data_IF_549176364076
#
_entry.id   IF_549176364076
#
_cell.length_a   1.000
_cell.length_b   1.000
_cell.length_c   1.000
_cell.angle_alpha   90.00
_cell.angle_beta   90.00
_cell.angle_gamma   90.00
#
_symmetry.space_group_name_H-M   'P 1'
#
loop_
_entity.id
_entity.type
_entity.pdbx_description
1 polymer ?
#
# COMPACT_ATOMS: atom_id res chain seq x y z
N UNK A 1 0.91 -12.50 -2.73
CA UNK A 1 -0.23 -12.64 -3.62
C UNK A 1 -1.39 -11.83 -3.14
N UNK A 2 -1.92 -11.80 -1.68
CA UNK A 2 -2.59 -10.48 -1.55
C UNK A 2 -1.73 -9.41 -1.23
N UNK A 3 -0.58 -9.37 -0.51
CA UNK A 3 -0.30 -7.57 -0.19
C UNK A 3 0.40 -7.26 -1.42
N UNK A 4 1.05 -8.17 -2.33
CA UNK A 4 1.72 -7.89 -3.63
C UNK A 4 0.41 -7.27 -4.43
N UNK A 5 -0.68 -7.66 -4.42
CA UNK A 5 -1.74 -7.16 -5.79
C UNK A 5 -2.33 -5.87 -4.75
N UNK A 6 -2.36 -5.83 -3.40
CA UNK A 6 -2.87 -4.37 -2.95
C UNK A 6 -1.78 -3.46 -2.88
N UNK A 7 -0.70 -4.14 -2.89
CA UNK A 7 1.14 -2.73 -3.18
C UNK A 7 0.29 -2.52 -4.67
N UNK A 8 0.13 -3.82 -6.12
CA UNK A 8 -0.34 -3.29 -7.06
C UNK A 8 -1.09 -2.21 -7.84
N UNK A 9 -2.20 -2.43 -6.40
CA UNK A 9 -3.47 -1.66 -6.85
C UNK A 9 -3.14 -0.67 -6.81
N UNK A 10 -2.31 -0.25 -5.37
CA UNK A 10 -2.18 1.08 -4.51
C UNK A 10 -1.23 2.19 -5.32
N UNK A 11 -0.57 1.34 -5.88
CA UNK A 11 0.56 2.08 -7.34
C UNK A 11 -0.39 2.59 -8.30
N UNK A 12 -1.03 1.49 -8.43
CA UNK A 12 -1.88 2.11 -9.70
C UNK A 12 -2.55 3.48 -9.47
N UNK A 13 -3.42 3.63 -7.85
CA UNK A 13 -4.46 4.24 -7.83
C UNK A 13 -2.94 6.13 -7.48
N UNK A 14 -2.05 5.78 -6.84
CA UNK A 14 -1.42 7.05 -6.28
C UNK A 14 -0.95 7.21 -8.35
N UNK A 15 -0.61 7.04 -9.15
CA UNK A 15 0.33 6.98 -10.25
C UNK A 15 -0.94 7.61 -11.15
N UNK A 16 -2.03 7.63 -10.79
CA UNK A 16 -3.71 8.04 -11.84
C UNK A 16 -3.53 9.33 -10.72
N UNK A 17 -3.89 9.48 -9.63
CA UNK A 17 -4.16 10.82 -8.88
C UNK A 17 -2.65 11.75 -8.76
N UNK A 18 -1.58 11.47 -9.14
CA UNK A 18 -0.81 12.28 -9.37
C UNK A 18 -1.36 13.19 -10.55
N UNK A 19 -2.15 13.22 -11.24
CA UNK A 19 -2.03 14.40 -12.18
C UNK A 19 -3.02 15.51 -11.43
N UNK A 20 -3.44 15.18 -10.55
CA UNK A 20 -4.57 16.09 -9.95
C UNK A 20 -3.76 17.09 -8.99
N UNK A 21 -4.27 18.03 -9.25
CA UNK A 21 -4.01 19.77 -8.40
C UNK A 21 -4.12 19.43 -7.25
N UNK A 22 -3.66 20.32 -6.01
CA UNK A 22 -4.20 20.11 -4.43
C UNK A 22 -5.61 20.28 -4.07
N UNK A 23 -6.58 21.48 -4.68
CA UNK A 23 -7.85 21.70 -5.25
C UNK A 23 -8.71 20.27 -5.95
N UNK A 24 -8.16 19.94 -6.35
CA UNK A 24 -8.85 18.82 -7.03
C UNK A 24 -9.00 17.62 -5.98
N UNK A 25 -7.65 17.25 -5.61
CA UNK A 25 -7.70 16.22 -4.66
C UNK A 25 -8.23 16.27 -2.87
N UNK A 26 -8.81 17.72 -3.35
CA UNK A 26 -9.32 17.81 -1.65
C UNK A 26 -11.11 18.25 -2.21
N UNK A 27 -10.81 18.67 -3.07
CA UNK A 27 -12.71 19.21 -3.88
C UNK A 27 -13.79 17.89 -3.46
N UNK A 28 -14.70 18.44 -2.63
CA UNK A 28 -15.40 17.82 -2.09
C UNK A 28 -16.92 17.22 -3.45
N UNK A 29 -17.19 16.15 -3.17
CA UNK A 29 -17.78 14.79 -4.30
C UNK A 29 -18.75 14.45 -4.32
N UNK A 30 -19.16 14.80 -2.71
CA UNK A 30 -20.79 14.55 -1.99
C UNK A 30 -20.62 13.08 -1.81
N UNK A 31 -19.65 12.04 -2.03
CA UNK A 31 -19.47 10.71 -1.94
C UNK A 31 -19.63 10.56 0.18
N UNK A 32 -19.53 9.22 0.09
CA UNK A 32 -19.19 8.62 1.70
C UNK A 32 -18.02 9.51 2.12
N UNK A 33 -17.00 9.37 1.39
CA UNK A 33 -15.99 10.16 1.73
C UNK A 33 -15.72 11.27 0.82
N UNK A 34 -15.88 12.62 1.16
CA UNK A 34 -16.19 13.90 0.74
C UNK A 34 -15.37 13.87 -0.20
N UNK A 35 -13.95 13.51 -0.32
CA UNK A 35 -12.62 14.22 -1.48
C UNK A 35 -12.28 12.97 -1.98
N UNK A 36 -11.30 12.78 -2.87
CA UNK A 36 -9.93 11.95 -3.70
C UNK A 36 -9.34 12.00 -1.93
N UNK A 37 -9.07 12.92 -1.23
CA UNK A 37 -8.06 12.81 0.20
C UNK A 37 -8.80 11.84 1.02
N UNK A 38 -9.79 11.90 1.20
CA UNK A 38 -10.62 11.40 2.19
C UNK A 38 -10.84 9.76 1.81
N UNK A 39 -10.98 9.58 0.47
CA UNK A 39 -10.97 7.99 0.36
C UNK A 39 -10.02 7.54 0.66
N UNK A 40 -8.65 8.13 0.03
CA UNK A 40 -7.18 7.54 -0.04
C UNK A 40 -6.54 7.34 1.69
N UNK A 41 -7.17 8.29 2.72
CA UNK A 41 -6.70 8.43 3.77
C UNK A 41 -7.47 7.39 4.73
N UNK A 42 -8.91 6.87 3.96
CA UNK A 42 -9.73 5.89 4.74
C UNK A 42 -9.16 4.57 4.01
N UNK A 43 -8.38 4.52 2.86
CA UNK A 43 -7.88 3.36 2.67
C UNK A 43 -6.59 2.98 3.35
N UNK A 44 -5.60 3.49 3.68
CA UNK A 44 -4.51 3.90 4.51
C UNK A 44 -4.65 3.49 5.22
N UNK A 45 -5.86 4.04 6.26
CA UNK A 45 -6.12 3.81 7.73
C UNK A 45 -6.80 2.28 7.66
N UNK A 46 -7.32 2.48 7.07
CA UNK A 46 -8.19 0.59 6.95
C UNK A 46 -6.94 -0.29 6.98
N UNK A 47 -5.62 -0.34 6.07
CA UNK A 47 -4.54 -1.20 5.90
C UNK A 47 -3.61 -1.02 7.26
N UNK A 48 -3.44 -0.20 7.66
CA UNK A 48 -2.85 0.20 8.78
C UNK A 48 -3.62 -0.33 10.19
N UNK A 49 -5.04 -0.12 10.32
CA UNK A 49 -5.81 -0.84 11.70
C UNK A 49 -6.06 -1.97 11.39
N UNK A 50 -6.14 -3.01 9.69
CA UNK A 50 -6.09 -4.07 10.01
C UNK A 50 -4.98 -4.63 10.04
N UNK A 51 -3.53 -5.05 9.82
CA UNK A 51 -2.36 -4.49 10.29
C UNK A 51 -1.63 -5.05 11.66
N UNK A 52 -2.38 -3.63 12.46
CA UNK A 52 -2.07 -3.71 13.69
C UNK A 52 -3.34 -4.66 14.32
N UNK A 53 -4.68 -4.96 14.22
CA UNK A 53 -5.47 -5.78 14.64
C UNK A 53 -4.91 -6.96 14.21
N UNK A 54 -4.78 -7.79 12.95
CA UNK A 54 -4.23 -9.04 12.97
C UNK A 54 -3.10 -9.29 13.46
N UNK A 55 -1.43 -8.59 14.03
CA UNK A 55 -0.71 -8.71 14.85
C UNK A 55 -0.95 -8.96 16.41
N UNK A 56 -2.29 -8.32 16.80
CA UNK A 56 -2.55 -8.51 18.42
C UNK A 56 -3.03 -9.71 18.29
N UNK A 57 -1.86 -10.61 19.81
CA UNK A 57 -2.50 -11.62 19.93
C UNK A 57 -3.54 -12.01 20.98
N UNK A 58 -4.06 -10.76 21.31
CA UNK A 58 -5.04 -11.03 22.09
C UNK A 58 -6.05 -10.12 22.18
N UNK A 59 -6.87 -10.17 21.79
CA UNK A 59 -8.50 -9.53 21.21
C UNK A 59 -9.37 -8.96 22.47
N UNK A 60 -9.27 -7.93 22.91
CA UNK A 60 -10.34 -7.20 23.39
C UNK A 60 -11.28 -5.72 23.76
N UNK A 61 -12.12 -5.88 23.86
CA UNK A 61 -13.07 -4.97 23.78
C UNK A 61 -12.20 -3.25 24.06
N UNK A 62 -11.60 -3.43 24.97
CA UNK A 62 -10.71 -2.44 25.41
C UNK A 62 -9.74 -2.06 24.22
N UNK A 63 -8.83 -2.84 23.67
CA UNK A 63 -7.95 -3.19 22.65
C UNK A 63 -8.73 -2.31 21.23
N UNK A 64 -9.94 -3.05 21.23
CA UNK A 64 -10.32 -2.29 19.73
C UNK A 64 -11.09 -0.93 20.25
N UNK A 65 -11.27 -0.51 21.42
CA UNK A 65 -11.61 1.01 21.77
C UNK A 65 -10.77 1.67 20.94
N UNK A 66 -9.33 1.65 21.73
CA UNK A 66 -7.89 2.21 21.73
C UNK A 66 -7.42 1.99 20.20
N UNK A 67 -7.54 0.99 19.68
CA UNK A 67 -7.07 0.70 17.89
C UNK A 67 -7.59 2.07 17.18
N UNK A 68 -9.28 1.67 17.21
CA UNK A 68 -9.84 2.85 16.28
C UNK A 68 -9.68 4.33 16.86
N UNK A 69 -9.41 4.53 17.66
CA UNK A 69 -8.99 5.46 18.66
C UNK A 69 -7.54 6.36 18.03
N UNK A 70 -6.90 5.26 18.00
CA UNK A 70 -5.24 5.60 17.67
C UNK A 70 -5.43 5.39 16.41
N UNK A 71 -6.26 4.70 15.42
CA UNK A 71 -6.69 4.84 13.90
C UNK A 71 -7.24 6.63 13.58
N UNK A 72 -8.45 7.29 14.19
CA UNK A 72 -9.01 7.89 13.65
C UNK A 72 -7.93 9.47 13.73
N UNK A 73 -7.01 9.30 15.30
CA UNK A 73 -5.91 10.37 15.11
C UNK A 73 -4.95 10.49 14.10
N UNK A 74 -4.34 9.32 13.64
CA UNK A 74 -3.40 9.02 12.97
C UNK A 74 -4.51 9.52 11.29
N UNK A 75 -4.87 9.18 11.11
CA UNK A 75 -6.01 9.15 9.95
C UNK A 75 -7.08 10.06 9.94
N UNK A 76 -6.46 11.29 10.42
CA UNK A 76 -7.42 12.62 10.44
C UNK A 76 -7.10 13.05 8.44
N UNK A 77 -7.94 13.40 7.82
CA UNK A 77 -8.16 13.65 6.98
C UNK A 77 -7.09 14.91 6.89
N UNK A 78 -7.53 16.03 7.67
CA UNK A 78 -7.66 17.51 7.56
C UNK A 78 -5.49 17.10 7.98
N UNK A 79 -5.10 15.96 8.51
CA UNK A 79 -3.55 15.95 8.12
C UNK A 79 -2.73 16.17 7.21
N UNK A 80 -3.42 15.59 5.93
CA UNK A 80 -3.17 15.20 4.69
C UNK A 80 -3.56 16.57 3.27
N UNK A 81 -2.84 17.24 3.30
CA UNK A 81 -3.28 18.41 2.22
C UNK A 81 -3.41 18.24 0.98
N UNK A 82 -2.18 17.11 0.73
CA UNK A 82 -1.90 16.73 -0.60
C UNK A 82 -1.44 15.46 -0.80
N UNK A 83 -1.39 15.10 -2.07
CA UNK A 83 -1.04 13.88 -2.75
C UNK A 83 0.19 13.36 -1.79
N UNK A 84 1.53 14.17 -1.89
CA UNK A 84 2.90 13.49 -1.01
C UNK A 84 2.79 13.54 0.39
N UNK A 85 1.95 14.27 1.22
CA UNK A 85 1.67 13.49 2.53
C UNK A 85 0.89 12.24 2.62
N UNK A 86 0.12 12.00 1.93
CA UNK A 86 -0.58 10.71 1.98
C UNK A 86 0.67 9.37 1.56
N UNK A 87 1.33 9.91 0.81
CA UNK A 87 2.49 8.76 -0.08
C UNK A 87 3.41 8.52 1.06
N UNK A 88 3.52 9.75 1.51
CA UNK A 88 4.85 9.43 2.62
C UNK A 88 4.18 8.43 3.77
N UNK A 89 3.15 8.84 4.00
CA UNK A 89 2.22 8.19 5.44
C UNK A 89 2.64 6.31 4.54
N UNK A 90 1.69 6.08 3.63
CA UNK A 90 1.70 5.10 2.95
C UNK A 90 2.21 4.59 2.83
N UNK A 91 4.04 4.46 2.90
CA UNK A 91 5.56 4.15 2.62
C UNK A 91 5.28 3.81 4.00
N UNK A 92 5.40 3.80 5.21
CA UNK A 92 5.64 3.84 6.39
C UNK A 92 4.67 2.93 6.76
N UNK A 93 3.21 2.57 5.74
CA UNK A 93 2.55 1.46 6.30
C UNK A 93 2.95 0.03 5.78
N UNK A 94 3.17 0.59 4.22
CA UNK A 94 4.27 -0.36 3.31
C UNK A 94 5.40 -1.03 3.77
N UNK A 95 6.34 -0.25 4.51
CA UNK A 95 7.46 -0.62 5.46
C UNK A 95 7.01 -1.72 6.42
N UNK A 96 5.82 -1.33 7.18
CA UNK A 96 5.22 -2.11 8.14
C UNK A 96 4.70 -3.26 7.50
N UNK A 97 4.10 -3.39 6.49
CA UNK A 97 3.48 -4.69 6.03
C UNK A 97 4.62 -5.52 5.56
N UNK A 98 5.96 -4.98 5.08
CA UNK A 98 6.34 -5.83 4.61
C UNK A 98 7.51 -6.54 5.60
N UNK A 99 7.67 -5.82 6.20
CA UNK A 99 8.20 -6.19 8.21
C UNK A 99 7.60 -7.08 8.32
N UNK A 100 6.23 -7.42 8.36
CA UNK A 100 5.31 -8.58 8.75
C UNK A 100 4.96 -9.70 8.07
N UNK A 101 4.78 -9.34 6.63
CA UNK A 101 5.38 -10.15 5.66
C UNK A 101 6.45 -10.32 5.24
N UNK A 102 7.41 -11.25 5.53
CA UNK A 102 9.21 -11.20 5.05
C UNK A 102 8.57 -11.85 3.69
N UNK A 103 9.51 -11.06 2.91
CA UNK A 103 9.88 -11.28 1.51
C UNK A 103 10.15 -9.23 0.89
N UNK A 104 11.44 -9.47 1.69
CA UNK A 104 12.27 -8.23 0.54
C UNK A 104 12.71 -8.72 -0.65
N UNK A 105 12.14 -8.28 -1.25
CA UNK A 105 12.07 -8.03 -3.12
C UNK A 105 13.21 -6.61 -3.17
N UNK A 106 14.54 -7.07 -3.76
CA UNK A 106 15.47 -5.97 -3.94
C UNK A 106 14.81 -4.85 -5.09
N UNK A 107 15.16 -4.15 -5.10
CA UNK A 107 14.66 -2.94 -5.75
C UNK A 107 15.02 -3.60 -7.14
N UNK A 108 14.20 -4.01 -8.54
CA UNK A 108 14.68 -4.14 -9.79
C UNK A 108 15.51 -2.53 -9.99
N UNK A 109 16.73 -2.98 -9.74
CA UNK A 109 17.74 -2.12 -10.92
C UNK A 109 17.66 -2.54 -11.86
N UNK A 110 17.28 -1.10 -13.29
CA UNK A 110 16.34 -1.44 -13.90
C UNK A 110 18.05 -1.49 -15.04
N UNK A 111 18.56 -2.61 -15.94
CA UNK A 111 19.29 -3.32 -16.06
C UNK A 111 19.31 -4.41 -17.48
N UNK A 112 18.51 -3.57 -19.34
CA UNK A 112 18.36 -4.87 -19.72
C UNK A 112 19.16 -5.78 -20.44
N UNK A 113 20.55 -5.98 -19.80
CA UNK A 113 21.28 -7.28 -19.95
C UNK A 113 21.33 -8.55 -20.12
N UNK A 114 20.53 -9.29 -18.73
CA UNK A 114 20.33 -10.03 -18.24
C UNK A 114 19.32 -11.48 -19.18
N UNK A 115 18.53 -10.87 -20.00
CA UNK A 115 17.43 -11.47 -21.01
C UNK A 115 17.95 -12.60 -21.74
N UNK A 116 19.49 -12.67 -21.92
CA UNK A 116 20.21 -13.59 -23.06
C UNK A 116 20.95 -14.62 -22.88
N UNK A 117 20.78 -15.19 -21.32
CA UNK A 117 22.03 -16.22 -21.06
C UNK A 117 20.52 -17.74 -20.38
N UNK A 118 19.48 -17.32 -20.21
CA UNK A 118 18.72 -18.52 -19.82
C UNK A 118 17.75 -19.41 -21.24
N UNK A 119 18.26 -19.58 -22.15
CA UNK A 119 17.67 -20.14 -23.70
C UNK A 119 18.42 -21.09 -24.08
N UNK A 120 19.73 -21.21 -23.50
CA UNK A 120 20.70 -22.30 -23.80
C UNK A 120 20.85 -23.41 -22.86
N UNK A 121 19.45 -24.12 -22.19
CA UNK A 121 20.13 -25.61 -21.65
C UNK A 121 18.48 -26.14 -21.72
N UNK A 122 18.37 -27.05 -23.03
CA UNK A 122 17.36 -27.82 -23.61
C UNK A 122 18.54 -28.81 -24.43
N UNK A 123 18.67 -29.51 -24.15
CA UNK A 123 19.28 -31.01 -24.78
C UNK A 123 18.16 -32.46 -24.84
N UNK A 124 18.75 -32.54 -26.30
CA UNK A 124 17.59 -33.87 -26.32
C UNK A 124 18.14 -35.02 -25.76
N UNK A 125 16.93 -35.93 -25.21
CA UNK A 125 17.50 -36.99 -24.84
C UNK A 125 17.17 -38.40 -26.13
N UNK A 126 18.64 -38.70 -26.26
CA UNK A 126 18.64 -39.90 -27.33
C UNK A 126 18.49 -40.98 -27.11
N UNK A 127 17.57 -42.17 -27.41
CA UNK A 127 17.32 -42.82 -26.95
C UNK A 127 17.87 -44.40 -27.10
N UNK A 128 17.82 -45.32 -26.17
CA UNK A 128 17.97 -47.00 -26.83
C UNK A 128 16.66 -47.88 -26.23
#
# INVERSE_FOLDING_TARGET
MLYEYDRWANNRVLRALSALSPEQFTRDLGGSFRSVRDTLVHIIGGEWGWLVYWKEPSYSPTFLTDLWTRHDALFNPDAFPNLTAVQLRWAEVEIKQNLAGYFTQPAEVTSSADYSQKSRLVKPSTGN
#
